data_IF_030642671924
#
_entry.id   IF_030642671924
#
_cell.length_a   1.000
_cell.length_b   1.000
_cell.length_c   1.000
_cell.angle_alpha   90.00
_cell.angle_beta   90.00
_cell.angle_gamma   90.00
#
_symmetry.space_group_name_H-M   'P 1'
#
loop_
_entity.id
_entity.type
_entity.pdbx_description
1 polymer ?
#
# COMPACT_ATOMS: atom_id res chain seq x y z
N UNK A 1 0.70 -37.42 -28.76
CA UNK A 1 -0.46 -37.45 -29.14
C UNK A 1 -1.23 -35.97 -29.35
N UNK A 2 -1.96 -35.75 -29.97
CA UNK A 2 -2.97 -34.82 -30.41
C UNK A 2 -2.48 -33.95 -31.79
N UNK A 3 -1.61 -34.60 -32.65
CA UNK A 3 -1.71 -34.44 -33.97
C UNK A 3 -2.72 -35.22 -34.98
N UNK A 4 -3.28 -34.14 -35.78
CA UNK A 4 -4.29 -34.23 -36.40
C UNK A 4 -3.72 -34.65 -37.65
N UNK A 5 -3.76 -35.67 -38.34
CA UNK A 5 -3.75 -36.50 -39.45
C UNK A 5 -5.24 -36.48 -40.31
N UNK A 6 -4.86 -35.80 -41.24
CA UNK A 6 -5.66 -35.83 -42.90
C UNK A 6 -5.06 -36.64 -43.95
N UNK A 7 -6.13 -37.42 -44.10
CA UNK A 7 -5.62 -38.59 -45.55
C UNK A 7 -6.83 -38.18 -46.12
N UNK A 8 -5.18 -37.86 -47.75
CA UNK A 8 -6.64 -37.80 -49.03
C UNK A 8 -6.41 -38.97 -49.92
N UNK A 9 -7.25 -39.79 -50.14
CA UNK A 9 -8.17 -40.90 -50.91
C UNK A 9 -8.08 -39.95 -52.24
N UNK A 10 -7.42 -40.85 -53.32
CA UNK A 10 -6.98 -40.69 -54.61
C UNK A 10 -8.28 -40.89 -55.37
N UNK A 11 -9.51 -41.90 -54.50
CA UNK A 11 -10.72 -42.10 -55.22
C UNK A 11 -11.98 -41.11 -54.37
N UNK A 12 -11.76 -40.42 -54.06
CA UNK A 12 -12.39 -39.49 -53.73
C UNK A 12 -13.07 -38.91 -51.90
N UNK A 13 -12.70 -39.74 -51.48
CA UNK A 13 -13.15 -39.67 -49.71
C UNK A 13 -11.59 -39.35 -49.18
N UNK A 14 -11.95 -37.89 -48.46
CA UNK A 14 -11.02 -37.31 -47.81
C UNK A 14 -11.24 -38.09 -46.16
N UNK A 15 -10.29 -38.37 -45.35
CA UNK A 15 -10.57 -38.78 -44.10
C UNK A 15 -9.79 -38.04 -43.27
N UNK A 16 -10.48 -37.54 -42.20
CA UNK A 16 -9.43 -36.68 -40.75
C UNK A 16 -9.87 -37.13 -39.73
N UNK A 17 -9.07 -37.46 -38.99
CA UNK A 17 -8.47 -38.01 -37.44
C UNK A 17 -7.72 -37.28 -36.81
N UNK A 18 -7.94 -37.14 -35.43
CA UNK A 18 -6.76 -36.82 -34.06
C UNK A 18 -6.17 -38.18 -33.99
N UNK A 19 -4.51 -37.93 -33.92
CA UNK A 19 -3.69 -38.93 -33.54
C UNK A 19 -3.82 -38.93 -32.33
N UNK A 20 -3.95 -39.94 -31.43
CA UNK A 20 -4.26 -39.83 -29.82
C UNK A 20 -2.42 -40.37 -29.32
N UNK A 21 -1.88 -41.66 -29.96
CA UNK A 21 -0.61 -41.99 -29.62
C UNK A 21 -0.90 -43.25 -29.41
N UNK A 22 0.18 -44.08 -29.12
CA UNK A 22 0.61 -45.13 -29.09
C UNK A 22 -0.36 -45.71 -27.72
N UNK A 23 -0.83 -46.78 -27.64
CA UNK A 23 -1.06 -47.36 -26.63
C UNK A 23 -1.44 -48.87 -26.97
N UNK A 24 -1.06 -49.87 -25.63
CA UNK A 24 -0.94 -51.30 -26.31
C UNK A 24 -2.55 -51.86 -25.61
N UNK A 25 -3.59 -51.42 -24.99
CA UNK A 25 -4.97 -52.07 -24.87
C UNK A 25 -5.77 -50.59 -24.93
N UNK A 26 -7.24 -50.85 -24.75
CA UNK A 26 -8.13 -50.20 -24.62
C UNK A 26 -8.17 -49.58 -23.02
N UNK A 27 -8.15 -50.03 -22.52
CA UNK A 27 -7.84 -49.81 -21.05
C UNK A 27 -6.81 -48.53 -20.74
N UNK A 28 -5.48 -48.17 -21.89
CA UNK A 28 -4.62 -47.78 -21.33
C UNK A 28 -5.39 -46.64 -22.12
N UNK A 29 -5.84 -46.35 -23.23
CA UNK A 29 -6.63 -45.00 -23.84
C UNK A 29 -7.51 -44.48 -22.99
N UNK A 30 -8.41 -45.41 -22.38
CA UNK A 30 -9.44 -45.00 -21.41
C UNK A 30 -8.55 -44.02 -20.42
N UNK A 31 -7.59 -44.64 -19.59
CA UNK A 31 -6.75 -44.24 -18.47
C UNK A 31 -6.51 -43.02 -18.90
N UNK A 32 -5.37 -42.74 -20.57
CA UNK A 32 -5.10 -41.43 -21.03
C UNK A 32 -5.95 -40.49 -20.92
N UNK A 33 -7.28 -40.70 -21.47
CA UNK A 33 -8.46 -39.63 -21.81
C UNK A 33 -8.75 -39.25 -20.22
N UNK A 34 -8.92 -39.90 -19.07
CA UNK A 34 -9.32 -39.44 -17.82
C UNK A 34 -8.41 -38.62 -17.42
N UNK A 35 -6.88 -39.49 -17.85
CA UNK A 35 -5.53 -38.06 -16.91
C UNK A 35 -5.36 -36.96 -17.61
N UNK A 36 -6.57 -36.76 -19.23
CA UNK A 36 -6.30 -35.82 -19.59
C UNK A 36 -7.59 -34.49 -19.50
N UNK A 37 -8.66 -35.34 -18.44
CA UNK A 37 -9.60 -34.14 -17.70
C UNK A 37 -10.76 -35.04 -18.64
N UNK A 38 -10.99 -35.45 -19.47
CA UNK A 38 -12.18 -36.16 -20.02
C UNK A 38 -13.08 -37.04 -19.09
N UNK A 39 -14.26 -36.78 -18.97
CA UNK A 39 -15.49 -37.24 -17.75
C UNK A 39 -16.15 -38.61 -18.19
N UNK A 40 -15.59 -39.69 -17.18
CA UNK A 40 -15.88 -41.09 -17.32
C UNK A 40 -17.26 -41.08 -18.56
N UNK A 41 -18.69 -40.30 -18.15
CA UNK A 41 -19.76 -40.39 -18.69
C UNK A 41 -19.32 -39.96 -20.37
N UNK A 42 -18.85 -39.11 -20.94
CA UNK A 42 -18.55 -38.73 -22.20
C UNK A 42 -17.38 -40.10 -22.71
N UNK A 43 -16.81 -40.88 -22.14
CA UNK A 43 -16.20 -41.70 -22.51
C UNK A 43 -16.48 -42.77 -23.10
N UNK A 44 -17.48 -42.76 -21.97
CA UNK A 44 -18.86 -44.24 -22.07
C UNK A 44 -19.80 -43.98 -22.68
N UNK A 45 -19.89 -42.52 -23.45
CA UNK A 45 -21.14 -42.26 -24.35
C UNK A 45 -20.63 -42.66 -25.51
N UNK A 46 -19.29 -43.04 -25.98
CA UNK A 46 -18.50 -42.70 -26.82
C UNK A 46 -18.01 -44.49 -27.80
N UNK A 47 -18.08 -44.84 -28.66
CA UNK A 47 -18.11 -45.82 -28.97
C UNK A 47 -15.90 -46.15 -29.30
N UNK A 48 -15.08 -47.24 -28.15
CA UNK A 48 -14.17 -47.32 -27.95
C UNK A 48 -13.73 -48.93 -28.80
N UNK A 49 -12.84 -48.58 -29.38
CA UNK A 49 -12.75 -50.09 -30.36
C UNK A 49 -11.78 -50.88 -29.33
N UNK A 50 -11.90 -52.33 -29.90
CA UNK A 50 -11.38 -53.82 -28.83
C UNK A 50 -10.16 -53.47 -28.93
N UNK A 51 -8.91 -52.79 -29.65
CA UNK A 51 -8.11 -52.59 -30.14
C UNK A 51 -7.09 -53.95 -30.59
N UNK A 52 -7.99 -54.37 -31.29
CA UNK A 52 -7.78 -55.37 -32.14
C UNK A 52 -7.72 -55.26 -33.98
N UNK A 53 -7.43 -53.73 -34.10
CA UNK A 53 -7.87 -53.51 -35.31
C UNK A 53 -6.39 -53.51 -36.09
N UNK A 54 -6.28 -52.81 -37.44
CA UNK A 54 -5.40 -53.19 -38.41
C UNK A 54 -4.00 -52.16 -37.78
N UNK A 55 -4.47 -51.04 -37.28
CA UNK A 55 -3.33 -49.89 -36.77
C UNK A 55 -2.62 -50.86 -35.51
N UNK A 56 -2.92 -51.74 -35.02
CA UNK A 56 -2.32 -52.21 -33.98
C UNK A 56 -1.68 -50.96 -32.90
N UNK A 57 -0.75 -50.33 -32.45
CA UNK A 57 -0.89 -49.62 -30.91
C UNK A 57 -0.92 -48.33 -31.19
N UNK A 58 -1.44 -47.82 -32.48
CA UNK A 58 -2.24 -46.77 -32.94
C UNK A 58 -3.00 -46.01 -32.85
N UNK A 59 -3.79 -45.32 -31.71
CA UNK A 59 -5.06 -44.59 -31.55
C UNK A 59 -5.50 -43.86 -32.21
N UNK A 60 -7.03 -43.34 -32.70
CA UNK A 60 -7.58 -41.87 -33.09
C UNK A 60 -8.56 -42.18 -32.83
N UNK A 61 -8.98 -40.45 -32.72
CA UNK A 61 -10.11 -39.95 -32.72
C UNK A 61 -11.38 -39.73 -34.15
N UNK A 62 -11.89 -40.39 -34.88
CA UNK A 62 -12.43 -39.99 -35.88
C UNK A 62 -14.06 -39.97 -35.70
N UNK A 63 -14.50 -38.96 -36.85
CA UNK A 63 -15.72 -39.31 -37.68
C UNK A 63 -16.26 -40.32 -38.08
N UNK A 64 -17.30 -41.06 -37.92
CA UNK A 64 -17.54 -42.35 -38.98
C UNK A 64 -18.96 -42.02 -39.23
N UNK A 65 -19.14 -41.85 -39.84
CA UNK A 65 -20.71 -41.54 -40.78
C UNK A 65 -21.93 -42.73 -40.01
N UNK A 66 -21.69 -43.60 -39.80
CA UNK A 66 -22.56 -44.31 -38.82
C UNK A 66 -22.84 -44.72 -37.42
N UNK A 67 -21.75 -44.09 -36.68
CA UNK A 67 -20.87 -44.29 -35.66
C UNK A 67 -21.00 -42.96 -34.47
N UNK A 68 -21.21 -42.03 -35.53
CA UNK A 68 -20.51 -40.55 -34.83
C UNK A 68 -19.03 -40.47 -34.33
N UNK A 69 -18.61 -40.19 -33.28
CA UNK A 69 -17.00 -39.91 -33.30
C UNK A 69 -16.94 -40.69 -32.31
N UNK A 70 -15.84 -41.81 -32.71
CA UNK A 70 -15.24 -42.95 -32.50
C UNK A 70 -13.80 -43.10 -31.86
N UNK A 71 -13.57 -43.40 -31.24
CA UNK A 71 -12.06 -43.98 -30.60
C UNK A 71 -11.56 -45.27 -31.21
N UNK A 72 -10.56 -45.73 -31.73
CA UNK A 72 -10.21 -46.72 -32.37
C UNK A 72 -8.88 -46.61 -33.16
N UNK A 73 -7.86 -48.30 -33.38
CA UNK A 73 -7.10 -48.61 -33.76
C UNK A 73 -7.44 -49.15 -35.53
N UNK A 74 -8.28 -48.75 -36.04
CA UNK A 74 -8.82 -49.71 -37.09
C UNK A 74 -7.92 -48.91 -37.86
N UNK A 75 -7.03 -49.25 -38.75
CA UNK A 75 -6.93 -48.85 -40.16
C UNK A 75 -7.87 -49.51 -41.78
N UNK A 76 -8.90 -48.74 -42.06
CA UNK A 76 -9.53 -49.19 -43.34
C UNK A 76 -8.67 -50.34 -44.00
N UNK A 77 -8.53 -51.25 -44.64
CA UNK A 77 -8.05 -52.26 -44.82
C UNK A 77 -7.34 -51.93 -46.76
N UNK A 78 -7.19 -50.82 -46.47
CA UNK A 78 -6.55 -50.12 -48.16
C UNK A 78 -5.95 -49.28 -47.86
N UNK A 79 -4.34 -50.13 -47.05
CA UNK A 79 -3.75 -49.87 -46.59
C UNK A 79 -3.16 -48.34 -47.19
N UNK A 80 -2.36 -47.85 -45.64
CA UNK A 80 -1.70 -46.70 -45.40
C UNK A 80 -0.93 -46.16 -46.23
N UNK A 81 -0.23 -46.66 -47.06
CA UNK A 81 1.11 -46.88 -48.30
C UNK A 81 0.13 -45.76 -49.22
N UNK A 82 -1.10 -45.54 -49.50
CA UNK A 82 -1.74 -44.93 -50.56
C UNK A 82 -2.45 -43.93 -50.51
N UNK A 83 -2.30 -43.64 -49.74
CA UNK A 83 -2.86 -42.03 -49.17
C UNK A 83 -1.79 -41.31 -48.70
N UNK A 84 -1.85 -40.08 -49.09
CA UNK A 84 -1.18 -38.88 -48.76
C UNK A 84 -1.55 -38.61 -47.42
N UNK A 85 -0.56 -38.81 -46.65
CA UNK A 85 -0.91 -38.22 -45.51
C UNK A 85 0.05 -37.24 -44.86
N UNK A 86 -0.98 -36.41 -44.19
CA UNK A 86 -0.07 -34.95 -43.91
C UNK A 86 -0.68 -35.06 -42.13
N UNK A 87 1.04 -35.02 -41.08
CA UNK A 87 0.53 -35.08 -39.64
C UNK A 87 0.47 -33.43 -39.65
N UNK A 88 -0.30 -32.98 -38.78
CA UNK A 88 -0.31 -31.75 -38.46
C UNK A 88 -0.84 -31.84 -37.01
N UNK A 89 0.79 -31.18 -35.95
CA UNK A 89 0.71 -31.28 -34.73
C UNK A 89 -0.29 -29.82 -34.15
N UNK A 90 -1.16 -30.08 -33.73
CA UNK A 90 -1.94 -28.94 -33.03
C UNK A 90 -0.90 -28.94 -31.48
N UNK A 91 0.20 -27.94 -31.58
CA UNK A 91 0.35 -27.46 -30.86
C UNK A 91 -0.45 -26.47 -30.13
N UNK A 92 -0.75 -26.24 -28.50
CA UNK A 92 -1.34 -25.33 -27.56
C UNK A 92 -0.40 -24.29 -28.36
N UNK A 93 -0.61 -23.20 -29.10
CA UNK A 93 -0.13 -22.45 -28.66
C UNK A 93 -0.14 -21.15 -28.00
N UNK A 94 0.59 -20.98 -27.01
CA UNK A 94 0.80 -19.96 -25.77
C UNK A 94 0.74 -18.82 -26.68
N UNK A 95 -0.63 -17.86 -25.64
CA UNK A 95 -0.98 -17.23 -25.97
C UNK A 95 -0.31 -15.98 -25.38
N UNK A 96 -0.20 -14.34 -25.62
CA UNK A 96 0.36 -13.09 -24.80
C UNK A 96 -0.15 -12.61 -24.04
N UNK A 97 -0.36 -13.09 -22.49
CA UNK A 97 -1.00 -11.87 -21.33
C UNK A 97 0.09 -10.09 -21.46
N UNK A 98 -0.68 -9.62 -21.42
CA UNK A 98 0.22 -8.26 -21.27
C UNK A 98 -1.09 -7.52 -19.71
N UNK A 99 0.28 -6.98 -18.96
CA UNK A 99 -0.23 -6.24 -17.78
C UNK A 99 0.04 -4.88 -18.22
N UNK A 100 -1.02 -3.90 -18.53
CA UNK A 100 -0.87 -2.41 -18.38
C UNK A 100 -1.10 -1.64 -17.21
N UNK A 101 -0.17 -1.32 -16.45
CA UNK A 101 -0.07 -0.73 -15.43
C UNK A 101 -0.37 0.92 -14.82
N UNK A 102 -1.44 1.54 -14.54
CA UNK A 102 -1.82 3.01 -14.86
C UNK A 102 -1.76 3.41 -12.94
N UNK A 103 -1.27 4.03 -12.57
CA UNK A 103 -1.79 5.17 -11.55
C UNK A 103 -3.19 6.04 -12.14
N UNK A 104 -3.61 6.45 -10.58
CA UNK A 104 -4.47 7.23 -11.01
C UNK A 104 -5.01 8.23 -11.13
N UNK A 105 -3.65 8.74 -12.20
CA UNK A 105 -4.35 9.77 -13.10
C UNK A 105 -4.23 9.61 -14.22
N UNK A 106 -4.16 7.94 -14.59
CA UNK A 106 -4.25 7.61 -15.85
C UNK A 106 -2.84 7.49 -16.78
N UNK A 107 -1.95 7.54 -15.75
CA UNK A 107 -0.14 7.23 -16.40
C UNK A 107 -0.17 5.60 -16.37
N UNK A 108 0.55 5.68 -17.73
CA UNK A 108 1.53 3.78 -17.17
C UNK A 108 2.66 4.06 -16.09
N UNK A 109 2.61 3.17 -14.94
CA UNK A 109 3.51 3.51 -14.02
C UNK A 109 4.47 2.28 -14.47
N UNK A 110 5.69 2.80 -15.08
CA UNK A 110 6.73 1.37 -15.02
C UNK A 110 7.63 1.45 -13.78
N UNK A 111 8.62 2.21 -14.06
CA UNK A 111 9.69 2.09 -12.58
C UNK A 111 9.74 3.24 -11.89
N UNK A 112 9.83 3.12 -10.65
CA UNK A 112 10.21 4.08 -8.94
C UNK A 112 11.20 5.03 -10.13
N UNK A 113 10.57 6.47 -9.49
CA UNK A 113 11.69 7.50 -9.48
C UNK A 113 12.45 8.00 -8.57
N UNK A 114 12.68 6.85 -7.45
CA UNK A 114 12.85 6.62 -5.99
C UNK A 114 14.26 6.15 -5.69
N UNK A 115 13.89 4.43 -6.89
CA UNK A 115 15.10 3.49 -6.51
C UNK A 115 15.00 2.89 -7.96
N UNK A 116 14.25 3.15 -8.93
CA UNK A 116 14.20 2.45 -10.12
C UNK A 116 13.62 1.05 -10.07
N UNK A 117 12.96 0.67 -8.97
CA UNK A 117 12.02 -1.02 -8.65
C UNK A 117 11.11 -0.43 -9.64
N UNK A 118 10.34 -2.01 -9.72
CA UNK A 118 9.21 -1.77 -10.59
C UNK A 118 8.57 -3.21 -10.12
N UNK A 119 6.84 -3.05 -10.29
CA UNK A 119 5.96 -3.99 -9.93
C UNK A 119 6.35 -5.69 -10.17
N UNK A 120 5.92 -6.40 -9.47
CA UNK A 120 5.83 -8.19 -10.37
C UNK A 120 4.58 -8.43 -9.91
N UNK A 121 4.12 -9.39 -10.72
CA UNK A 121 2.69 -10.15 -10.50
C UNK A 121 3.25 -11.77 -10.54
N UNK A 122 2.56 -11.96 -9.69
CA UNK A 122 1.90 -13.45 -9.79
C UNK A 122 1.07 -13.62 -10.37
N UNK A 123 1.09 -14.85 -11.65
CA UNK A 123 0.07 -15.14 -12.11
C UNK A 123 0.01 -16.51 -12.07
N UNK A 124 -2.07 -17.02 -11.96
CA UNK A 124 -2.31 -18.12 -10.70
C UNK A 124 -3.27 -18.38 -11.62
N UNK A 125 -3.69 -19.84 -11.43
CA UNK A 125 -4.94 -20.83 -12.44
C UNK A 125 -5.83 -20.57 -11.67
N UNK A 126 -5.68 -20.48 -10.51
CA UNK A 126 -7.10 -20.17 -9.31
C UNK A 126 -7.45 -18.85 -8.97
N UNK A 127 -8.37 -18.12 -8.42
CA UNK A 127 -8.55 -17.35 -8.01
C UNK A 127 -8.29 -17.14 -6.46
N UNK A 128 -8.02 -17.96 -5.64
CA UNK A 128 -7.34 -18.16 -4.82
C UNK A 128 -5.82 -18.11 -4.58
N UNK A 129 -5.46 -18.05 -5.27
CA UNK A 129 -3.76 -17.60 -5.39
C UNK A 129 -2.79 -18.61 -4.96
N UNK A 130 -3.33 -19.82 -5.16
CA UNK A 130 -2.42 -20.91 -4.22
C UNK A 130 -1.58 -21.93 -5.53
N UNK A 131 -2.06 -21.85 -7.32
CA UNK A 131 -1.01 -22.31 -7.73
C UNK A 131 -0.49 -21.14 -8.64
N UNK A 132 0.58 -20.91 -8.32
CA UNK A 132 1.09 -19.89 -9.44
C UNK A 132 1.89 -20.67 -10.83
N UNK A 133 1.52 -20.12 -11.55
CA UNK A 133 2.27 -20.52 -12.74
C UNK A 133 3.14 -19.72 -13.80
N UNK A 134 3.45 -18.68 -13.31
CA UNK A 134 4.65 -17.87 -13.97
C UNK A 134 3.94 -16.30 -13.02
N UNK A 135 5.21 -15.75 -13.62
CA UNK A 135 5.73 -14.11 -12.66
C UNK A 135 5.80 -13.21 -14.08
N UNK A 136 5.30 -12.07 -13.64
CA UNK A 136 5.02 -10.84 -14.71
C UNK A 136 5.56 -10.02 -14.14
N UNK A 137 6.93 -9.46 -14.73
CA UNK A 137 7.72 -8.26 -13.92
C UNK A 137 7.35 -7.34 -15.24
N UNK A 138 6.97 -5.52 -15.05
CA UNK A 138 6.86 -4.64 -15.37
C UNK A 138 7.79 -3.70 -15.48
N UNK A 139 8.13 -3.61 -16.53
CA UNK A 139 8.95 -2.99 -17.51
C UNK A 139 9.24 -1.46 -17.37
N UNK A 140 10.16 -0.36 -17.70
CA UNK A 140 9.98 0.74 -17.48
C UNK A 140 9.11 1.76 -17.81
N UNK A 141 8.10 1.17 -19.15
CA UNK A 141 7.43 1.57 -19.49
C UNK A 141 5.85 1.42 -19.36
N UNK A 142 5.77 0.83 -17.85
CA UNK A 142 4.81 0.15 -17.74
C UNK A 142 3.63 -1.30 -17.94
N UNK A 143 4.67 -2.24 -18.60
CA UNK A 143 4.39 -3.02 -19.64
C UNK A 143 4.79 -4.25 -19.01
N UNK A 144 4.22 -5.33 -18.83
CA UNK A 144 4.78 -6.74 -18.84
C UNK A 144 4.04 -7.80 -19.63
N UNK A 145 5.35 -8.52 -19.39
CA UNK A 145 4.12 -10.17 -20.57
C UNK A 145 4.43 -11.17 -20.35
N UNK A 146 3.89 -12.12 -20.48
CA UNK A 146 4.52 -13.84 -20.26
C UNK A 146 3.38 -14.32 -21.51
N UNK A 147 3.67 -15.18 -21.88
CA UNK A 147 3.25 -16.45 -23.24
C UNK A 147 3.13 -17.59 -22.10
N UNK A 148 1.43 -18.13 -21.74
CA UNK A 148 1.09 -18.79 -21.63
C UNK A 148 -0.56 -19.24 -22.47
N UNK A 149 -0.56 -21.21 -22.06
CA UNK A 149 -1.72 -21.51 -22.58
C UNK A 149 -3.17 -20.30 -22.31
N UNK A 150 -3.84 -20.51 -24.16
CA UNK A 150 -5.05 -19.62 -23.55
C UNK A 150 -6.07 -20.35 -22.96
N UNK A 151 -6.32 -19.73 -21.70
CA UNK A 151 -7.23 -19.75 -20.61
C UNK A 151 -7.39 -18.40 -19.77
N UNK A 152 -8.15 -18.62 -18.95
CA UNK A 152 -8.44 -17.63 -17.81
C UNK A 152 -7.22 -17.81 -17.12
N UNK A 153 -6.45 -16.67 -16.04
CA UNK A 153 -5.53 -16.72 -15.04
C UNK A 153 -6.39 -15.67 -14.62
N UNK A 154 -5.57 -15.59 -13.03
CA UNK A 154 -5.71 -14.62 -12.13
C UNK A 154 -4.11 -13.78 -11.65
N UNK A 155 -4.07 -12.36 -11.65
CA UNK A 155 -2.88 -11.90 -11.51
C UNK A 155 -3.40 -11.39 -9.93
N UNK A 156 -1.96 -11.02 -9.47
CA UNK A 156 -2.05 -10.80 -8.02
C UNK A 156 -0.67 -9.69 -8.10
N UNK A 157 -0.71 -8.73 -7.61
CA UNK A 157 0.64 -8.06 -7.35
C UNK A 157 1.18 -8.61 -6.31
N UNK A 158 2.95 -8.91 -6.01
CA UNK A 158 3.50 -9.33 -5.22
C UNK A 158 4.65 -8.43 -4.72
N UNK A 159 4.65 -6.89 -5.47
CA UNK A 159 5.89 -6.43 -4.91
C UNK A 159 5.48 -4.97 -6.03
N UNK A 160 4.76 -3.99 -5.31
CA UNK A 160 4.94 -2.44 -6.22
C UNK A 160 5.86 -2.37 -6.42
N UNK A 161 6.47 -0.84 -7.35
CA UNK A 161 7.35 0.11 -7.01
C UNK A 161 7.73 0.61 -5.83
N UNK A 162 8.88 1.42 -5.47
CA UNK A 162 8.60 2.09 -4.19
C UNK A 162 8.37 3.07 -4.77
N UNK A 163 7.14 3.91 -3.64
CA UNK A 163 6.32 5.14 -3.88
C UNK A 163 5.20 4.77 -4.10
N UNK A 164 4.70 3.78 -4.28
CA UNK A 164 3.41 2.94 -4.68
C UNK A 164 3.44 1.64 -3.69
N UNK A 165 1.66 1.47 -3.46
CA UNK A 165 1.24 0.93 -2.13
C UNK A 165 0.98 -0.37 -2.93
N UNK A 166 1.34 -2.01 -2.43
CA UNK A 166 0.84 -3.02 -2.89
C UNK A 166 -0.75 -3.38 -3.30
N UNK A 167 -1.19 -3.24 -4.36
CA UNK A 167 -2.71 -3.51 -4.81
C UNK A 167 -3.13 -4.91 -4.10
N UNK A 168 -4.01 -4.62 -3.38
CA UNK A 168 -4.08 -6.61 -2.43
C UNK A 168 -5.20 -6.93 -3.84
N UNK A 169 -5.49 -6.47 -4.83
CA UNK A 169 -6.56 -6.99 -5.90
C UNK A 169 -6.11 -8.20 -6.43
N UNK A 170 -6.99 -9.08 -6.74
CA UNK A 170 -6.84 -9.83 -7.78
C UNK A 170 -7.90 -10.33 -9.02
N UNK A 171 -6.88 -9.56 -9.78
CA UNK A 171 -7.29 -9.40 -11.39
C UNK A 171 -7.40 -10.91 -11.90
N UNK A 172 -8.81 -10.72 -12.54
CA UNK A 172 -9.43 -12.09 -13.99
C UNK A 172 -8.50 -11.07 -14.95
N UNK A 173 -7.30 -12.28 -15.43
CA UNK A 173 -6.72 -11.72 -17.58
C UNK A 173 -7.09 -12.75 -18.18
N UNK A 174 -6.84 -12.25 -18.76
CA UNK A 174 -7.14 -13.07 -20.20
C UNK A 174 -6.02 -12.55 -20.93
N UNK A 175 -6.44 -13.79 -22.40
CA UNK A 175 -5.44 -13.35 -23.28
C UNK A 175 -5.58 -11.81 -24.17
N UNK A 176 -4.38 -10.75 -24.61
CA UNK A 176 -4.17 -9.76 -24.75
C UNK A 176 -3.44 -8.98 -23.91
N UNK A 177 -4.43 -7.36 -24.13
CA UNK A 177 -4.06 -6.52 -22.61
C UNK A 177 -4.84 -6.96 -21.69
N UNK A 178 -4.41 -6.46 -20.48
CA UNK A 178 -5.05 -6.32 -18.82
C UNK A 178 -4.57 -5.01 -18.25
N UNK A 179 -5.48 -4.09 -17.78
CA UNK A 179 -5.18 -2.47 -17.28
C UNK A 179 -5.51 -3.41 -15.90
N UNK A 180 -4.93 -2.65 -15.08
CA UNK A 180 -4.58 -2.92 -13.23
C UNK A 180 -4.33 -1.51 -12.52
N UNK A 181 -4.69 -1.63 -11.63
CA UNK A 181 -4.34 -0.48 -10.99
C UNK A 181 -3.27 -0.23 -10.32
N UNK A 182 -3.25 1.40 -10.04
CA UNK A 182 -1.46 1.65 -8.72
C UNK A 182 -1.88 3.08 -8.31
N UNK A 183 -1.80 2.91 -6.98
CA UNK A 183 -2.04 3.85 -5.75
C UNK A 183 -0.71 4.49 -5.31
N UNK A 184 -0.69 5.17 -4.92
CA UNK A 184 0.50 5.97 -4.15
C UNK A 184 0.56 5.46 -2.44
N UNK A 185 1.83 5.32 -2.40
CA UNK A 185 2.10 4.99 -0.76
C UNK A 185 1.69 5.91 -0.19
N UNK A 186 0.95 6.17 1.05
CA UNK A 186 0.47 6.81 2.39
C UNK A 186 0.72 6.63 3.35
N UNK A 187 0.81 7.69 4.34
CA UNK A 187 1.00 7.49 5.49
C UNK A 187 0.33 8.69 6.82
N UNK A 188 0.51 8.81 8.19
CA UNK A 188 -0.23 9.70 8.51
C UNK A 188 0.56 10.24 9.38
N UNK A 189 0.42 11.39 9.96
CA UNK A 189 1.37 12.09 10.67
C UNK A 189 0.24 12.81 12.12
N UNK A 190 0.50 11.73 12.83
CA UNK A 190 -0.15 11.90 14.45
C UNK A 190 0.17 13.23 15.29
N UNK A 191 -0.61 13.94 15.73
CA UNK A 191 0.53 14.89 16.92
C UNK A 191 -0.12 14.76 18.07
N UNK A 192 0.43 14.46 19.12
CA UNK A 192 0.57 14.50 20.44
C UNK A 192 0.86 15.90 21.06
N UNK A 193 -0.32 16.54 21.84
CA UNK A 193 -0.39 18.04 22.24
C UNK A 193 -0.10 17.55 23.70
N UNK A 194 0.96 18.23 24.28
CA UNK A 194 0.33 19.02 25.75
C UNK A 194 1.04 19.92 26.11
N UNK A 195 0.14 20.46 27.18
CA UNK A 195 0.40 21.84 27.91
C UNK A 195 0.42 21.89 29.33
N UNK A 196 1.15 22.64 29.81
CA UNK A 196 1.80 23.29 31.14
C UNK A 196 0.28 23.29 32.39
N UNK A 197 -0.95 23.94 31.31
CA UNK A 197 -1.96 23.80 31.97
C UNK A 197 -3.27 22.84 31.77
N UNK A 198 -2.54 22.01 31.16
CA UNK A 198 -3.49 20.85 30.77
C UNK A 198 -4.52 21.01 29.85
N UNK A 199 -4.57 22.34 28.66
CA UNK A 199 -5.68 22.99 27.68
C UNK A 199 -4.55 22.42 26.47
N UNK A 200 -5.45 21.26 25.75
CA UNK A 200 -4.85 20.14 24.98
C UNK A 200 -5.60 20.29 23.81
N UNK A 201 -7.06 20.51 24.40
CA UNK A 201 -8.13 20.04 23.01
C UNK A 201 -8.33 21.89 22.34
N UNK A 202 -8.50 21.40 20.92
CA UNK A 202 -8.97 22.43 20.17
C UNK A 202 -7.45 23.51 19.52
N UNK A 203 -6.48 23.18 20.00
CA UNK A 203 -5.58 23.39 19.26
C UNK A 203 -5.15 23.31 18.13
N UNK A 204 -4.62 24.90 17.25
CA UNK A 204 -4.41 24.47 15.49
C UNK A 204 -3.59 24.13 14.91
N UNK A 205 -3.37 22.77 14.21
CA UNK A 205 -1.83 22.24 13.92
C UNK A 205 -1.98 22.83 12.54
N UNK A 206 -0.70 23.18 11.96
CA UNK A 206 -0.53 22.85 10.38
C UNK A 206 0.44 22.26 10.06
N UNK A 207 0.54 21.65 8.62
CA UNK A 207 1.60 20.54 7.87
C UNK A 207 1.54 21.61 6.92
N UNK A 208 3.00 21.84 6.37
CA UNK A 208 3.19 22.72 5.16
C UNK A 208 4.35 21.69 3.94
N UNK A 209 3.97 21.65 2.62
CA UNK A 209 5.05 20.78 2.52
C UNK A 209 5.08 21.05 0.77
N UNK A 210 5.88 20.42 0.24
CA UNK A 210 6.17 20.85 -1.27
C UNK A 210 5.54 19.19 -2.12
N UNK A 211 5.23 19.04 -3.40
CA UNK A 211 4.31 17.86 -3.96
C UNK A 211 4.32 18.83 -5.53
N UNK A 212 5.08 18.27 -6.48
CA UNK A 212 5.13 17.86 -7.88
C UNK A 212 5.03 19.54 -7.96
N UNK A 213 6.23 20.22 -7.38
CA UNK A 213 6.82 21.91 -7.21
C UNK A 213 5.93 23.19 -6.70
N UNK A 214 4.83 22.25 -6.31
CA UNK A 214 3.70 23.02 -5.44
C UNK A 214 3.76 22.98 -4.10
N UNK A 215 3.60 24.20 -3.20
CA UNK A 215 3.20 24.33 -2.63
C UNK A 215 2.07 24.14 -1.80
N UNK A 216 1.87 22.86 -0.64
CA UNK A 216 0.99 23.05 -0.08
C UNK A 216 0.77 23.06 1.33
N UNK A 217 -0.33 23.24 2.21
CA UNK A 217 -0.83 22.82 3.31
C UNK A 217 -2.25 22.31 4.04
N UNK A 218 -2.31 22.01 5.15
CA UNK A 218 -3.64 21.94 5.55
C UNK A 218 -3.58 21.61 7.27
N UNK A 219 -4.63 21.98 7.85
CA UNK A 219 -4.97 22.27 8.87
C UNK A 219 -5.61 20.99 9.25
N UNK A 220 -5.60 20.90 10.88
CA UNK A 220 -6.48 19.96 11.92
C UNK A 220 -6.47 20.34 13.21
N UNK A 221 -7.26 20.07 14.32
CA UNK A 221 -7.60 20.48 14.83
C UNK A 221 -7.45 19.47 16.19
N UNK A 222 -6.94 19.57 17.56
CA UNK A 222 -6.48 18.42 18.53
C UNK A 222 -8.11 18.21 19.29
N UNK A 223 -8.46 17.07 19.21
CA UNK A 223 -9.41 16.34 20.31
C UNK A 223 -9.21 16.65 21.67
N UNK A 224 -10.28 15.91 22.44
CA UNK A 224 -10.26 16.24 23.89
C UNK A 224 -8.82 15.13 24.64
N UNK A 225 -8.73 14.17 23.87
CA UNK A 225 -7.31 13.85 23.78
C UNK A 225 -5.94 14.38 23.52
N UNK A 226 -5.98 15.88 23.14
CA UNK A 226 -5.00 16.31 22.67
C UNK A 226 -4.09 15.37 21.34
N UNK A 227 -4.95 15.35 20.22
CA UNK A 227 -4.45 14.50 19.17
C UNK A 227 -5.54 15.24 17.58
N UNK A 228 -4.21 15.20 16.99
CA UNK A 228 -4.52 15.75 15.65
C UNK A 228 -4.00 15.00 14.60
N UNK A 229 -4.55 14.56 13.56
CA UNK A 229 -4.10 13.53 12.31
C UNK A 229 -4.63 14.26 10.82
N UNK A 230 -3.23 14.27 10.35
CA UNK A 230 -2.97 13.89 9.02
C UNK A 230 -3.13 12.62 8.38
N UNK A 231 -4.10 12.32 7.54
CA UNK A 231 -4.13 11.30 7.19
C UNK A 231 -4.17 10.79 5.62
N UNK A 232 -3.51 10.04 4.96
CA UNK A 232 -3.22 9.62 2.96
C UNK A 232 -2.36 10.78 2.59
N UNK A 233 -1.51 11.09 3.74
CA UNK A 233 -0.27 11.64 3.05
C UNK A 233 0.78 11.19 2.26
N UNK A 234 1.03 11.76 1.48
CA UNK A 234 2.26 11.39 0.12
C UNK A 234 3.78 10.57 0.89
N UNK A 235 4.14 9.65 0.77
CA UNK A 235 5.35 9.53 1.31
C UNK A 235 6.52 9.91 0.64
N UNK A 236 6.43 9.77 -0.90
CA UNK A 236 7.01 10.24 -2.10
C UNK A 236 6.61 11.61 -2.91
N UNK A 237 7.55 12.40 -3.16
CA UNK A 237 7.67 13.39 -4.25
C UNK A 237 7.75 12.31 -6.07
N UNK A 238 7.05 11.69 -6.20
CA UNK A 238 7.65 11.25 -7.49
C UNK A 238 7.95 11.46 -8.59
N UNK A 239 7.69 13.19 -9.01
CA UNK A 239 8.39 13.93 -9.40
C UNK A 239 9.67 14.80 -9.91
N UNK A 240 9.92 14.11 -8.54
CA UNK A 240 11.69 13.99 -8.02
C UNK A 240 12.24 13.02 -7.32
N UNK A 241 11.50 11.50 -6.70
CA UNK A 241 11.80 10.65 -6.36
C UNK A 241 12.43 10.65 -5.18
N UNK A 242 12.06 12.14 -4.44
CA UNK A 242 12.65 12.63 -3.31
C UNK A 242 11.08 12.19 -2.06
N UNK A 243 11.58 11.47 -0.53
CA UNK A 243 10.76 11.55 0.55
C UNK A 243 9.94 12.96 0.56
N UNK A 244 9.06 13.01 1.08
CA UNK A 244 8.45 14.37 1.33
C UNK A 244 8.81 14.77 2.35
N UNK A 245 9.14 16.39 2.69
CA UNK A 245 9.66 16.91 4.27
C UNK A 245 8.29 17.92 4.58
N UNK A 246 7.33 17.34 5.83
CA UNK A 246 6.65 18.20 5.92
C UNK A 246 6.46 18.85 7.55
N UNK A 247 6.81 20.20 7.56
CA UNK A 247 6.72 20.97 8.27
C UNK A 247 5.57 21.03 9.24
N UNK A 248 5.59 21.02 10.22
CA UNK A 248 4.52 20.92 11.46
C UNK A 248 4.80 21.93 12.21
N UNK A 249 3.32 22.57 12.34
CA UNK A 249 3.68 24.02 13.19
C UNK A 249 2.05 24.10 13.83
N UNK A 250 2.05 24.43 15.25
CA UNK A 250 0.80 24.68 16.15
C UNK A 250 0.94 26.41 15.44
N UNK A 251 -0.55 26.50 14.94
CA UNK A 251 -0.59 28.09 14.68
C UNK A 251 -1.50 28.28 15.76
N UNK A 252 -2.17 29.59 15.49
CA UNK A 252 -2.89 31.03 16.58
C UNK A 252 -2.92 30.17 17.69
N UNK A 253 -1.41 30.08 18.28
CA UNK A 253 -0.82 29.90 19.78
C UNK A 253 -1.91 30.87 20.76
N UNK A 254 -2.34 30.60 21.82
CA UNK A 254 -2.91 31.93 22.73
C UNK A 254 -1.49 32.49 23.19
N UNK A 255 -1.96 33.56 23.51
CA UNK A 255 -0.51 34.06 23.79
C UNK A 255 0.36 34.54 25.00
N UNK A 256 -0.78 33.53 25.97
CA UNK A 256 0.01 33.08 27.47
C UNK A 256 1.25 31.86 27.21
N UNK A 257 0.92 31.40 25.43
CA UNK A 257 2.12 30.12 25.80
C UNK A 257 3.26 31.21 24.92
N UNK A 258 4.34 30.21 25.30
CA UNK A 258 5.93 30.16 24.46
C UNK A 258 5.17 30.01 22.95
N UNK A 259 5.82 30.43 21.90
CA UNK A 259 5.19 29.89 20.93
C UNK A 259 6.00 28.77 20.83
N UNK A 260 5.86 27.16 20.36
CA UNK A 260 6.46 26.01 20.06
C UNK A 260 7.41 26.22 18.78
N UNK A 261 8.23 25.67 18.11
CA UNK A 261 9.00 25.49 17.16
C UNK A 261 8.29 24.84 16.42
N UNK A 262 8.84 25.20 14.84
CA UNK A 262 8.04 23.87 14.51
C UNK A 262 8.90 22.64 14.28
N UNK A 263 8.30 22.04 13.39
CA UNK A 263 9.30 20.70 13.39
C UNK A 263 9.59 19.81 11.66
N UNK A 264 10.32 19.49 11.22
CA UNK A 264 10.07 19.04 10.13
C UNK A 264 10.20 17.06 10.36
N UNK A 265 9.37 16.82 9.16
CA UNK A 265 9.68 15.07 9.63
C UNK A 265 9.23 14.56 8.37
N UNK A 266 9.30 13.29 8.00
CA UNK A 266 9.20 12.40 7.03
C UNK A 266 8.30 11.19 7.16
N UNK A 267 7.82 10.46 6.44
CA UNK A 267 7.05 9.00 6.33
C UNK A 267 7.77 8.36 6.87
N UNK A 268 8.99 8.42 5.76
CA UNK A 268 9.73 7.40 5.54
C UNK A 268 10.67 7.43 7.25
N UNK A 269 10.15 7.95 8.10
CA UNK A 269 10.81 7.87 9.38
C UNK A 269 10.36 7.35 10.69
N UNK A 270 8.96 6.99 10.13
CA UNK A 270 7.28 6.62 10.80
C UNK A 270 7.64 5.05 10.90
N UNK A 271 6.62 4.41 11.67
CA UNK A 271 6.23 2.94 12.14
C UNK A 271 6.40 2.45 10.47
N UNK A 272 6.10 0.59 10.44
CA UNK A 272 5.88 -0.05 9.72
C UNK A 272 4.62 0.24 8.88
N UNK A 273 3.55 1.01 9.53
CA UNK A 273 2.66 1.29 8.70
C UNK A 273 2.49 3.19 8.34
N UNK A 274 4.12 3.60 7.79
CA UNK A 274 3.83 4.69 8.02
C UNK A 274 3.31 5.83 8.55
N UNK A 275 3.04 5.50 10.02
CA UNK A 275 2.73 6.59 11.16
C UNK A 275 3.95 7.40 11.64
N UNK A 276 3.93 8.78 11.24
CA UNK A 276 4.92 9.73 12.26
C UNK A 276 4.19 10.14 13.73
N UNK A 277 4.66 9.99 14.66
CA UNK A 277 4.68 10.62 16.35
C UNK A 277 4.77 11.78 16.40
N UNK A 278 4.54 13.33 16.14
CA UNK A 278 4.86 14.29 16.12
C UNK A 278 4.39 15.04 17.94
N UNK A 279 5.33 15.57 19.06
CA UNK A 279 4.48 16.18 20.21
C UNK A 279 5.04 17.21 20.26
N UNK A 280 4.10 18.39 20.81
CA UNK A 280 4.03 19.53 20.83
C UNK A 280 3.73 19.74 22.29
N UNK A 281 4.32 20.43 22.84
CA UNK A 281 4.15 20.75 24.34
C UNK A 281 3.76 22.40 24.67
N UNK A 282 3.10 23.16 25.02
CA UNK A 282 2.84 24.44 25.05
C UNK A 282 3.37 24.86 26.53
N UNK A 283 3.94 25.57 26.83
CA UNK A 283 4.80 26.10 27.89
C UNK A 283 4.49 27.47 28.36
N UNK A 284 3.89 28.07 29.42
CA UNK A 284 3.51 29.10 30.06
C UNK A 284 4.08 30.03 30.01
N UNK A 285 4.15 31.30 29.03
CA UNK A 285 5.06 32.58 29.94
C UNK A 285 5.32 33.16 31.23
N UNK A 286 6.18 33.28 31.81
CA UNK A 286 6.60 33.58 32.95
C UNK A 286 7.03 34.55 32.90
N UNK A 287 7.49 35.26 34.20
CA UNK A 287 8.20 36.85 34.21
C UNK A 287 8.56 36.23 35.65
N UNK A 288 9.10 37.48 36.33
CA UNK A 288 9.92 37.63 37.67
C UNK A 288 9.21 39.02 38.49
N UNK A 289 9.31 39.00 39.47
CA UNK A 289 9.23 40.61 40.23
C UNK A 289 10.07 40.37 40.62
N UNK A 290 11.20 41.80 40.58
CA UNK A 290 12.11 42.10 41.67
C UNK A 290 12.12 43.40 42.41
N UNK A 291 11.65 43.32 44.14
CA UNK A 291 11.48 43.67 44.97
C UNK A 291 13.02 44.39 45.46
N UNK A 292 13.16 45.74 45.84
CA UNK A 292 14.00 46.64 46.20
C UNK A 292 13.17 47.68 47.44
N UNK A 293 13.48 47.07 48.32
CA UNK A 293 13.50 47.50 49.48
C UNK A 293 14.24 48.55 50.45
N UNK A 294 13.87 49.98 50.69
CA UNK A 294 14.48 50.52 51.17
C UNK A 294 14.12 51.50 52.37
N UNK A 295 14.43 51.80 53.49
CA UNK A 295 14.18 52.08 54.69
C UNK A 295 15.22 53.30 55.18
N UNK A 296 15.14 54.44 55.74
CA UNK A 296 15.14 55.21 56.15
C UNK A 296 16.45 55.36 56.84
N UNK A 297 16.22 53.89 57.64
CA UNK A 297 17.22 53.34 59.25
C UNK A 297 18.58 52.15 58.45
N UNK A 298 18.53 52.05 57.18
CA UNK A 298 19.23 51.18 56.21
C UNK A 298 18.82 49.54 56.64
N UNK A 299 18.02 49.35 57.21
CA UNK A 299 17.41 47.88 57.81
C UNK A 299 16.91 47.42 56.44
N UNK A 300 16.94 47.59 55.23
CA UNK A 300 16.67 46.87 53.93
C UNK A 300 16.27 45.20 54.48
N UNK A 301 17.18 44.49 54.86
CA UNK A 301 17.28 42.82 54.76
C UNK A 301 15.92 42.29 55.85
N UNK A 302 15.75 41.39 55.43
CA UNK A 302 14.93 40.43 56.11
C UNK A 302 13.38 40.64 55.94
N UNK A 303 12.94 41.46 55.01
CA UNK A 303 11.72 42.07 55.29
C UNK A 303 10.72 40.98 54.62
N UNK A 304 9.64 40.87 54.89
CA UNK A 304 8.71 39.46 54.21
C UNK A 304 7.61 40.40 53.38
N UNK A 305 7.28 40.03 52.13
CA UNK A 305 6.43 40.56 51.11
C UNK A 305 5.55 39.21 50.87
N UNK A 306 4.12 39.72 50.39
CA UNK A 306 3.39 39.09 49.73
C UNK A 306 3.48 39.94 48.41
N UNK A 307 3.41 38.51 47.51
CA UNK A 307 2.74 38.85 46.06
C UNK A 307 1.08 37.92 45.64
N UNK A 308 0.57 38.63 45.60
CA UNK A 308 -0.84 38.29 45.13
C UNK A 308 -1.54 38.28 43.90
N UNK A 309 -1.61 37.77 43.01
CA UNK A 309 -2.48 37.22 42.11
C UNK A 309 -3.01 36.15 41.13
N UNK A 310 -3.58 36.12 40.41
CA UNK A 310 -4.34 35.09 39.59
C UNK A 310 -4.93 34.07 40.68
N UNK A 311 -5.20 34.30 41.80
CA UNK A 311 -5.49 33.62 43.19
C UNK A 311 -4.76 33.03 43.70
N UNK A 312 -3.62 33.07 43.68
CA UNK A 312 -2.04 32.65 43.84
C UNK A 312 -1.63 33.71 45.06
N UNK A 313 -1.08 33.16 46.29
CA UNK A 313 -0.10 34.32 46.99
C UNK A 313 1.31 33.84 47.09
N UNK A 314 2.27 34.37 47.06
CA UNK A 314 3.32 34.01 47.31
C UNK A 314 4.18 34.89 48.32
N UNK A 315 5.12 34.21 49.30
CA UNK A 315 5.81 34.47 50.49
C UNK A 315 7.22 34.78 49.88
N UNK A 316 7.60 35.89 49.83
CA UNK A 316 9.71 36.12 49.67
C UNK A 316 9.85 37.07 50.46
N UNK A 317 11.03 36.82 50.82
CA UNK A 317 11.91 38.18 51.77
C UNK A 317 13.36 38.47 51.56
N UNK A 318 13.58 39.88 51.48
CA UNK A 318 14.63 40.26 51.30
C UNK A 318 16.02 39.46 51.88
N UNK A 319 17.08 40.04 50.57
CA UNK A 319 18.35 39.60 51.15
C UNK A 319 18.86 41.00 51.98
N UNK A 320 19.95 40.17 52.22
CA UNK A 320 20.87 42.03 53.27
C UNK A 320 21.00 42.82 52.66
N UNK A 321 21.05 42.74 51.36
CA UNK A 321 21.17 43.83 50.02
C UNK A 321 19.78 44.15 50.49
N UNK A 322 18.55 44.12 50.78
CA UNK A 322 17.50 44.70 50.86
C UNK A 322 17.07 43.96 49.09
N UNK A 323 17.12 43.45 48.56
CA UNK A 323 16.35 42.47 47.07
C UNK A 323 15.84 41.16 47.60
N UNK A 324 14.43 41.15 46.90
CA UNK A 324 13.82 39.97 47.28
C UNK A 324 13.39 40.19 45.73
N UNK A 325 13.38 38.33 44.70
CA UNK A 325 13.18 38.39 43.34
C UNK A 325 12.21 36.72 43.49
N UNK A 326 11.31 37.38 42.72
CA UNK A 326 9.99 36.18 42.96
C UNK A 326 10.01 35.58 41.15
N UNK A 327 10.39 34.59 40.98
CA UNK A 327 11.05 34.20 39.38
C UNK A 327 10.02 33.27 38.91
N UNK A 328 9.77 33.02 37.66
CA UNK A 328 8.82 31.54 36.94
C UNK A 328 7.36 31.82 37.83
N UNK A 329 6.55 32.89 37.92
CA UNK A 329 5.69 33.21 38.04
C UNK A 329 4.62 33.59 36.27
N UNK A 330 3.39 33.47 36.48
CA UNK A 330 2.44 33.20 35.18
C UNK A 330 2.45 34.77 34.41
N UNK A 331 2.71 35.32 33.56
CA UNK A 331 2.22 36.61 33.13
C UNK A 331 0.73 36.56 32.52
N UNK A 332 0.32 35.84 31.94
CA UNK A 332 -1.07 35.53 31.57
C UNK A 332 -1.57 34.61 32.75
N UNK A 333 -3.11 34.84 32.61
CA UNK A 333 -4.32 33.85 33.49
C UNK A 333 -4.70 32.80 32.30
N UNK A 334 -6.06 32.03 32.38
CA UNK A 334 -6.34 31.38 31.90
C UNK A 334 -7.39 31.77 30.37
N UNK A 335 -7.55 33.20 30.94
CA UNK A 335 -8.23 33.85 29.47
C UNK A 335 -7.55 34.96 28.52
N UNK A 336 -6.30 34.32 28.59
CA UNK A 336 -4.97 35.90 28.14
C UNK A 336 -4.80 37.22 28.02
N UNK A 337 -5.18 37.48 29.44
CA UNK A 337 -5.16 38.50 29.89
C UNK A 337 -4.06 38.51 31.49
N UNK A 338 -3.25 40.18 31.05
CA UNK A 338 -1.96 39.66 31.62
C UNK A 338 -2.75 40.07 33.24
N UNK A 339 -2.18 39.24 34.31
CA UNK A 339 -1.85 39.02 35.12
C UNK A 339 -1.27 40.29 36.11
N UNK A 340 -2.21 41.04 37.11
CA UNK A 340 -1.74 42.06 37.83
C UNK A 340 -1.38 41.45 39.09
N UNK A 341 -0.11 42.05 39.89
CA UNK A 341 -0.06 41.51 41.14
C UNK A 341 0.16 42.02 42.04
N UNK A 342 -0.80 42.37 43.41
CA UNK A 342 -0.22 43.35 44.17
C UNK A 342 0.87 42.84 45.07
N UNK A 343 1.69 43.64 45.27
CA UNK A 343 2.59 43.27 46.91
C UNK A 343 2.13 43.99 47.82
N UNK A 344 2.43 43.59 48.63
CA UNK A 344 2.42 43.94 50.22
C UNK A 344 3.41 43.57 51.48
N UNK A 345 4.05 44.58 51.82
CA UNK A 345 4.77 44.34 52.98
C UNK A 345 4.18 43.96 53.72
N UNK A 346 4.65 42.81 54.44
CA UNK A 346 4.25 42.30 56.18
C UNK A 346 4.87 42.47 57.44
N UNK A 347 3.87 42.55 58.65
CA UNK A 347 4.99 42.89 59.92
C UNK A 347 5.70 44.08 59.28
N UNK A 348 5.25 45.19 59.27
CA UNK A 348 5.98 46.36 59.27
C UNK A 348 5.91 46.87 60.50
N UNK A 349 7.06 47.66 61.02
CA UNK A 349 7.52 47.74 62.60
C UNK A 349 6.72 48.62 62.23
N UNK A 350 6.48 49.09 64.04
CA UNK A 350 5.82 50.43 64.27
C UNK A 350 5.95 51.21 64.01
N UNK A 351 7.35 51.62 63.95
CA UNK A 351 8.43 52.84 63.57
C UNK A 351 8.39 53.64 62.33
N UNK A 352 7.63 52.97 61.38
CA UNK A 352 7.20 53.10 60.04
C UNK A 352 6.08 53.16 59.53
#
# INVERSE_FOLDING_TARGET
>A
PGSVVVAQNPYGEDHAWIYMGEFDSKNDVVSYLKSIGVSESLINSKTVGDGKGAGGRHWRIESNGSEGVVINNKTDGKTATAMNMSAFRITKTDVTFEIDKYNTNGDLVGKSSVDNSTAVYGIYSDKSCKNKVAEIKIGSNGKGSVKLPNKTYYAKELKAPTGYSVDPTVYTIKAGKNKVKEDYETGTIKINKTAEDGIISGREFKISYTYNGKSLAETDKTNAKGIATFDNLKVYDMSTGKAITYTVSEINVDTRYETPKAKNVKLTDGDVDLTVNVKFNNELKTGSIKINKQSEDNQNGGREFTVTGNGKTYSIKTGSDGVAILSDIPVYDSNNQKIVYTISEKNVPVKY
#
